data_IF_245998087176
#
_entry.id   IF_245998087176
#
_cell.length_a   1.000
_cell.length_b   1.000
_cell.length_c   1.000
_cell.angle_alpha   90.00
_cell.angle_beta   90.00
_cell.angle_gamma   90.00
#
_symmetry.space_group_name_H-M   'P 1'
#
loop_
_entity.id
_entity.type
_entity.pdbx_description
1 polymer ?
#
# COMPACT_ATOMS: atom_id res chain seq x y z
N UNK A 1 -8.80 -16.30 -12.07
CA UNK A 1 -8.45 -14.37 -12.10
C UNK A 1 -7.39 -14.33 -10.95
N UNK A 2 -5.99 -15.15 -12.31
CA UNK A 2 -4.62 -14.66 -11.96
C UNK A 2 -3.89 -14.04 -12.93
N UNK A 3 -4.50 -13.91 -14.19
CA UNK A 3 -3.41 -13.64 -15.32
C UNK A 3 -3.73 -12.10 -16.05
N UNK A 4 -4.58 -11.57 -15.65
CA UNK A 4 -5.07 -10.31 -16.35
C UNK A 4 -4.17 -9.32 -16.02
N UNK A 5 -3.85 -9.10 -14.33
CA UNK A 5 -3.26 -7.90 -14.07
C UNK A 5 -1.55 -8.24 -14.47
N UNK A 6 -1.06 -9.69 -14.72
CA UNK A 6 0.08 -9.66 -14.66
C UNK A 6 0.41 -9.28 -16.44
N UNK A 7 -0.59 -9.86 -17.46
CA UNK A 7 -0.60 -9.47 -18.71
C UNK A 7 -0.69 -8.01 -19.11
N UNK A 8 -1.26 -6.90 -18.16
CA UNK A 8 -1.55 -5.67 -18.40
C UNK A 8 -0.03 -4.74 -17.60
N UNK A 9 1.18 -6.03 -17.22
CA UNK A 9 2.23 -5.26 -16.51
C UNK A 9 1.78 -5.33 -15.27
N UNK A 10 1.17 -5.51 -14.71
CA UNK A 10 1.11 -5.25 -12.98
C UNK A 10 2.31 -6.68 -12.51
N UNK A 11 3.26 -6.01 -12.38
CA UNK A 11 4.06 -6.65 -11.15
C UNK A 11 3.97 -6.57 -9.87
N UNK A 12 3.74 -7.44 -8.75
CA UNK A 12 2.95 -7.56 -7.43
C UNK A 12 4.76 -7.08 -6.86
N UNK A 13 5.66 -7.17 -7.49
CA UNK A 13 7.09 -6.88 -6.46
C UNK A 13 7.53 -5.66 -7.03
N UNK A 14 7.02 -4.46 -8.01
CA UNK A 14 7.24 -3.81 -8.21
C UNK A 14 6.18 -2.54 -7.77
N UNK A 15 6.87 -2.56 -5.96
CA UNK A 15 6.25 -1.26 -5.51
C UNK A 15 6.94 -0.09 -5.64
N UNK A 16 6.24 1.23 -5.81
CA UNK A 16 6.67 2.39 -6.47
C UNK A 16 6.76 3.41 -5.57
N UNK A 17 6.22 2.94 -4.47
CA UNK A 17 5.55 4.11 -3.26
C UNK A 17 5.15 2.68 -1.57
N UNK A 18 6.13 3.75 -0.66
CA UNK A 18 5.51 3.29 0.42
C UNK A 18 4.98 4.26 1.39
N UNK A 19 4.32 3.93 2.50
CA UNK A 19 3.62 4.91 3.54
C UNK A 19 3.67 4.23 5.08
N UNK A 20 3.84 4.85 5.86
CA UNK A 20 3.81 4.49 7.09
C UNK A 20 3.22 5.32 8.08
N UNK A 21 2.05 4.59 8.89
CA UNK A 21 1.15 6.00 9.84
C UNK A 21 1.97 5.99 10.78
N UNK A 22 1.22 6.69 11.61
CA UNK A 22 1.88 7.15 12.99
C UNK A 22 2.05 5.77 14.14
N UNK A 23 0.98 4.88 13.95
CA UNK A 23 0.82 3.81 14.54
C UNK A 23 1.66 2.80 14.21
N UNK A 24 2.73 2.71 12.93
CA UNK A 24 4.00 1.96 12.78
C UNK A 24 3.33 1.02 11.07
N UNK A 25 1.84 0.88 10.92
CA UNK A 25 1.52 -0.04 9.55
C UNK A 25 2.23 0.94 8.75
N UNK A 26 2.49 -0.32 7.73
CA UNK A 26 3.57 0.28 6.32
C UNK A 26 2.23 -0.70 5.14
N UNK A 27 1.61 0.88 4.30
CA UNK A 27 1.25 0.51 3.47
C UNK A 27 1.91 0.65 2.32
N UNK A 28 1.74 -0.44 1.17
CA UNK A 28 2.64 -0.80 -0.12
C UNK A 28 1.76 -0.04 -1.37
N UNK A 29 2.08 0.64 -2.27
CA UNK A 29 1.50 1.33 -3.18
C UNK A 29 1.89 0.88 -4.84
N UNK A 30 0.78 0.47 -5.40
CA UNK A 30 1.44 0.38 -6.85
C UNK A 30 0.89 1.29 -7.75
N UNK A 31 0.62 2.72 -7.88
CA UNK A 31 0.07 3.51 -8.66
C UNK A 31 -0.65 4.57 -7.43
N UNK A 32 -2.13 4.15 -7.87
CA UNK A 32 -3.34 4.99 -6.89
C UNK A 32 -3.85 3.66 -6.21
N UNK A 33 -3.25 2.41 -6.30
CA UNK A 33 -3.87 1.49 -5.25
C UNK A 33 -2.68 0.79 -4.43
N UNK A 34 -3.19 1.16 -2.98
CA UNK A 34 -2.03 0.22 -2.12
C UNK A 34 -2.95 -0.73 -1.63
N UNK A 35 -1.95 -1.44 -0.55
CA UNK A 35 -2.84 -2.26 0.19
C UNK A 35 -2.17 -2.30 1.55
N UNK A 36 -2.40 -2.98 2.99
CA UNK A 36 -2.00 -3.15 4.30
C UNK A 36 -2.64 -4.46 4.45
N UNK A 37 -1.08 -5.15 4.48
CA UNK A 37 -1.28 -6.61 5.49
C UNK A 37 -1.22 -6.65 6.61
N UNK A 38 -2.59 -6.54 7.51
CA UNK A 38 -3.15 -7.13 8.62
C UNK A 38 -2.85 -8.56 9.15
N UNK A 39 -2.19 -9.09 9.55
CA UNK A 39 -2.11 -10.46 10.85
C UNK A 39 -3.32 -10.28 11.17
N UNK A 40 -4.38 -11.34 10.97
CA UNK A 40 -5.25 -10.96 12.51
C UNK A 40 -5.61 -12.55 12.56
N UNK A 41 -6.12 -13.34 14.16
CA UNK A 41 -6.23 -14.42 14.40
C UNK A 41 -5.70 -15.84 13.92
N UNK A 42 -4.20 -15.58 12.66
CA UNK A 42 -3.28 -16.47 12.22
C UNK A 42 -3.27 -16.74 10.74
N UNK A 43 -5.08 -15.44 10.63
CA UNK A 43 -4.58 -15.10 9.05
C UNK A 43 -4.07 -13.85 8.68
N UNK A 44 -3.72 -13.93 7.47
CA UNK A 44 -3.32 -13.01 6.47
C UNK A 44 -4.62 -12.44 6.19
N UNK A 45 -5.27 -10.83 6.11
CA UNK A 45 -5.81 -9.92 5.94
C UNK A 45 -4.91 -8.62 4.69
N UNK A 46 -5.70 -8.31 4.07
CA UNK A 46 -5.27 -7.42 2.85
C UNK A 46 -6.65 -6.37 3.03
N UNK A 47 -6.01 -5.04 3.49
CA UNK A 47 -6.99 -4.08 3.11
C UNK A 47 -6.33 -3.49 1.76
N UNK A 48 -7.37 -2.97 1.21
CA UNK A 48 -7.34 -2.26 0.29
C UNK A 48 -7.37 -0.84 0.51
N UNK A 49 -6.37 0.48 -0.23
CA UNK A 49 -6.72 1.22 0.12
C UNK A 49 -6.53 2.40 -1.28
N UNK A 50 -6.87 3.38 -1.32
CA UNK A 50 -6.13 4.51 -2.60
C UNK A 50 -5.91 5.47 -2.18
N UNK A 51 -4.68 5.65 -2.54
CA UNK A 51 -3.67 7.20 -2.21
C UNK A 51 -4.76 8.17 -1.81
N UNK A 52 -4.60 9.13 -0.64
CA UNK A 52 -5.22 10.44 -0.54
C UNK A 52 -4.63 11.06 -0.50
N UNK A 53 -4.80 12.46 -0.48
CA UNK A 53 -3.49 13.48 -0.58
C UNK A 53 -3.25 14.21 0.93
N UNK A 54 -3.75 13.50 2.28
CA UNK A 54 -2.65 13.84 3.09
C UNK A 54 -1.62 12.72 3.24
N UNK A 55 -1.95 11.95 2.70
CA UNK A 55 0.05 10.64 2.57
C UNK A 55 0.81 11.39 2.14
N UNK A 56 0.52 12.66 1.42
CA UNK A 56 1.59 13.34 0.60
C UNK A 56 2.19 14.12 1.32
N UNK A 57 1.11 14.52 2.71
CA UNK A 57 1.72 15.67 3.51
C UNK A 57 2.37 14.84 4.55
N UNK A 58 3.90 14.78 4.43
CA UNK A 58 4.65 14.49 5.35
C UNK A 58 4.21 15.15 6.66
N UNK A 59 4.10 14.45 7.68
CA UNK A 59 3.68 15.14 8.81
C UNK A 59 5.36 15.14 9.45
N UNK A 60 6.32 15.47 8.86
CA UNK A 60 7.59 15.56 9.44
C UNK A 60 8.39 15.99 8.47
N UNK A 61 8.03 17.47 8.16
CA UNK A 61 8.78 18.78 7.90
C UNK A 61 7.92 20.23 8.36
N UNK A 62 8.11 20.07 9.28
CA UNK A 62 8.47 21.17 10.21
C UNK A 62 10.12 21.46 10.77
N UNK A 63 11.11 22.46 9.58
CA UNK A 63 12.43 22.63 10.19
C UNK A 63 13.20 22.19 9.15
#
# INVERSE_FOLDING_TARGET
>A
MRTVLLELGFDPKFFTLYWKNQKGEVYLFIYKYGFLKKPENGKDKYVLVTWQDYMDKNPKLNI
#
